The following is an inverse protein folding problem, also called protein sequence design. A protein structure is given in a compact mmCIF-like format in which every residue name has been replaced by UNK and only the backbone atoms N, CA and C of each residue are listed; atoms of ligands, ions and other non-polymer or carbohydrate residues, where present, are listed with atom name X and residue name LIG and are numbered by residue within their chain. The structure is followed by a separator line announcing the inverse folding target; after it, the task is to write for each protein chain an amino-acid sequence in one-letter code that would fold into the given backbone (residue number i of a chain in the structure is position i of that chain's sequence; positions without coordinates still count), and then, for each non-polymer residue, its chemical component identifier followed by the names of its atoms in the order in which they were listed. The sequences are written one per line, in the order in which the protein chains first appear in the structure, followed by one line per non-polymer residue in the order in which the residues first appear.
data_IF_521954875974
#
_entry.id   IF_521954875974
#
_cell.length_a   1.000
_cell.length_b   1.000
_cell.length_c   1.000
_cell.angle_alpha   90.00
_cell.angle_beta   90.00
_cell.angle_gamma   90.00
#
_symmetry.space_group_name_H-M   'P 1'
#
loop_
_entity.id
_entity.type
_entity.pdbx_description
1 polymer ?
#
# COMPACT_ATOMS: atom_id res chain seq x y z
N UNK A 1 9.68 11.70 -28.57
CA UNK A 1 10.23 10.82 -27.17
C UNK A 1 10.15 11.82 -26.48
N UNK A 2 9.49 12.22 -25.23
CA UNK A 2 9.65 13.25 -24.25
C UNK A 2 10.64 12.75 -23.13
N UNK A 3 10.88 13.67 -22.39
CA UNK A 3 12.06 13.91 -20.91
C UNK A 3 10.95 13.51 -19.94
N UNK A 4 11.21 12.31 -18.74
CA UNK A 4 10.71 12.99 -17.77
C UNK A 4 11.59 13.23 -16.66
N UNK A 5 11.88 14.72 -16.03
CA UNK A 5 12.82 15.32 -14.75
C UNK A 5 12.78 14.18 -13.69
N UNK A 6 11.45 13.75 -13.62
CA UNK A 6 11.27 12.97 -11.87
C UNK A 6 12.50 11.48 -12.22
N UNK A 7 12.39 10.73 -13.10
CA UNK A 7 13.49 9.62 -13.37
C UNK A 7 14.20 9.77 -14.08
N UNK A 8 14.65 11.04 -14.81
CA UNK A 8 15.88 11.23 -15.69
C UNK A 8 16.06 10.46 -16.70
N UNK A 9 14.79 10.10 -17.28
CA UNK A 9 14.30 9.18 -18.65
C UNK A 9 14.14 9.63 -19.77
N UNK A 10 13.83 9.14 -20.99
CA UNK A 10 13.72 9.16 -22.13
C UNK A 10 12.58 8.01 -21.94
N UNK A 11 11.11 8.49 -22.59
CA UNK A 11 9.87 7.82 -22.84
C UNK A 11 9.16 7.75 -24.36
N UNK A 12 8.41 6.68 -24.62
CA UNK A 12 8.31 7.20 -26.10
C UNK A 12 6.48 7.89 -25.96
N UNK A 13 6.31 8.42 -26.79
CA UNK A 13 4.71 9.21 -26.96
C UNK A 13 3.68 8.02 -28.07
N UNK A 14 2.52 7.82 -27.53
CA UNK A 14 1.77 7.47 -28.28
C UNK A 14 1.29 8.48 -29.26
N UNK A 15 -0.20 8.12 -29.54
CA UNK A 15 -0.76 9.53 -30.17
C UNK A 15 -1.61 10.22 -28.67
N UNK A 16 -1.93 8.95 -27.91
CA UNK A 16 -2.33 9.68 -26.70
C UNK A 16 -1.21 11.04 -26.14
N UNK A 17 -1.82 12.49 -26.15
CA UNK A 17 -0.80 13.36 -25.64
C UNK A 17 0.28 13.27 -24.69
N UNK A 18 1.03 14.58 -24.53
CA UNK A 18 2.04 14.61 -23.87
C UNK A 18 1.66 14.52 -22.32
N UNK A 19 0.70 14.62 -21.90
CA UNK A 19 0.30 14.54 -20.26
C UNK A 19 -0.22 13.36 -20.05
N UNK A 20 -0.71 12.44 -21.12
CA UNK A 20 -1.31 10.91 -21.16
C UNK A 20 0.07 9.86 -21.09
N UNK A 21 0.98 10.08 -22.07
CA UNK A 21 2.23 9.45 -22.23
C UNK A 21 2.84 9.86 -20.28
N UNK A 22 2.99 11.00 -20.48
CA UNK A 22 3.88 11.10 -18.74
C UNK A 22 2.68 10.73 -17.44
N UNK A 23 1.60 10.65 -18.02
CA UNK A 23 0.90 9.83 -16.72
C UNK A 23 1.28 7.78 -16.64
N UNK A 24 1.33 7.52 -17.97
CA UNK A 24 1.56 6.03 -18.03
C UNK A 24 2.66 5.83 -17.73
N UNK A 25 3.86 6.75 -18.34
CA UNK A 25 5.14 7.01 -17.56
C UNK A 25 5.54 6.33 -16.57
N UNK A 26 5.22 7.62 -15.40
CA UNK A 26 5.10 7.64 -14.23
C UNK A 26 4.11 6.19 -13.10
N UNK A 27 2.95 5.87 -14.10
CA UNK A 27 2.43 4.50 -13.85
C UNK A 27 3.31 3.40 -13.35
N UNK A 28 3.97 3.04 -15.31
CA UNK A 28 4.97 2.20 -15.32
C UNK A 28 6.08 2.06 -14.12
N UNK A 29 6.52 3.48 -13.91
CA UNK A 29 8.09 3.75 -13.50
C UNK A 29 7.79 3.30 -12.18
N UNK A 30 7.03 4.19 -11.60
CA UNK A 30 6.28 4.83 -10.02
C UNK A 30 5.21 3.57 -9.58
N UNK A 31 4.70 2.93 -10.26
CA UNK A 31 3.63 1.74 -9.63
C UNK A 31 4.91 1.44 -7.51
N UNK A 32 3.71 1.74 -6.86
CA UNK A 32 4.35 0.79 -5.99
C UNK A 32 4.44 -0.41 -6.29
N UNK A 33 5.13 -1.57 -5.41
CA UNK A 33 5.53 -2.85 -6.11
C UNK A 33 3.85 -3.59 -5.61
N UNK A 34 3.47 -4.12 -6.61
CA UNK A 34 2.22 -4.49 -6.16
C UNK A 34 1.87 -5.30 -4.53
N UNK A 35 1.30 -4.39 -4.28
CA UNK A 35 1.00 -5.31 -2.48
C UNK A 35 0.23 -6.48 -2.92
N UNK A 36 0.53 -7.55 -3.32
CA UNK A 36 -0.16 -9.12 -3.99
C UNK A 36 0.68 -10.17 -3.03
N UNK A 37 0.63 -9.51 -1.96
CA UNK A 37 1.10 -10.52 -0.82
C UNK A 37 -0.03 -11.04 0.19
N UNK A 38 -0.71 -11.72 0.45
CA UNK A 38 -1.37 -12.05 1.73
C UNK A 38 -0.16 -11.05 2.80
N UNK A 39 -0.97 -10.16 3.71
CA UNK A 39 -0.58 -9.53 4.50
C UNK A 39 0.04 -10.24 5.50
N UNK A 40 1.35 -9.88 5.81
CA UNK A 40 2.39 -10.54 6.48
C UNK A 40 1.79 -10.30 8.23
N UNK A 41 1.32 -11.66 8.46
CA UNK A 41 0.75 -11.37 10.25
C UNK A 41 1.96 -11.25 10.66
N UNK A 42 2.72 -10.43 11.21
CA UNK A 42 3.72 -10.31 12.04
C UNK A 42 4.04 -11.12 13.22
N UNK A 43 4.19 -11.44 13.84
CA UNK A 43 3.68 -11.93 15.87
C UNK A 43 3.73 -11.05 16.38
N UNK A 44 3.72 -9.33 16.16
CA UNK A 44 2.91 -8.50 17.18
C UNK A 44 1.86 -8.03 16.87
N UNK A 45 0.94 -8.61 15.53
CA UNK A 45 -0.25 -8.69 15.07
C UNK A 45 -1.23 -9.89 16.46
N UNK A 46 -0.61 -10.80 16.36
CA UNK A 46 -1.12 -12.07 17.45
C UNK A 46 -0.46 -11.63 18.77
N UNK A 47 0.35 -10.49 19.37
CA UNK A 47 -0.11 -9.83 20.58
C UNK A 47 -0.69 -9.42 20.81
N UNK A 48 -0.98 -8.20 20.15
CA UNK A 48 -2.51 -7.14 20.08
C UNK A 48 -3.81 -7.88 20.16
N UNK A 49 -4.24 -9.04 19.01
CA UNK A 49 -5.50 -9.75 19.18
C UNK A 49 -5.36 -10.65 21.01
N UNK A 50 -4.24 -11.21 21.58
CA UNK A 50 -4.11 -10.96 22.79
C UNK A 50 -4.73 -10.66 23.59
N UNK A 51 -4.07 -9.28 23.45
CA UNK A 51 -3.99 -8.16 24.63
C UNK A 51 -5.63 -7.87 24.39
N UNK A 52 -6.27 -7.49 23.54
CA UNK A 52 -7.97 -7.24 23.27
C UNK A 52 -8.57 -8.13 23.31
N UNK A 53 -8.49 -9.67 23.17
CA UNK A 53 -8.99 -10.66 23.98
C UNK A 53 -8.98 -10.54 25.75
N UNK A 54 -7.75 -10.34 25.86
CA UNK A 54 -7.70 -10.26 27.17
C UNK A 54 -8.67 -8.85 28.18
N UNK A 55 -8.49 -7.55 27.55
CA UNK A 55 -9.37 -6.64 27.90
C UNK A 55 -10.61 -6.95 27.55
N UNK A 56 -11.18 -7.62 26.91
CA UNK A 56 -12.70 -7.47 26.52
C UNK A 56 -13.13 -9.06 27.79
N UNK A 57 -12.56 -10.04 27.74
CA UNK A 57 -12.53 -11.31 29.02
C UNK A 57 -12.66 -10.26 30.65
N UNK A 58 -12.04 -9.25 30.95
CA UNK A 58 -11.45 -8.44 31.70
C UNK A 58 -12.90 -7.28 31.57
N UNK A 59 -13.67 -6.73 31.22
CA UNK A 59 -14.61 -5.77 31.29
C UNK A 59 -15.88 -6.73 31.18
N UNK A 60 -15.66 -7.59 30.36
CA UNK A 60 -17.17 -8.74 30.27
C UNK A 60 -17.43 -8.93 31.78
N UNK A 61 -16.18 -9.41 32.56
CA UNK A 61 -15.95 -10.05 34.24
C UNK A 61 -16.52 -8.71 35.14
N UNK A 62 -16.24 -7.73 34.56
CA UNK A 62 -17.14 -6.15 35.65
C UNK A 62 -18.36 -5.98 35.14
N UNK A 63 -18.92 -5.85 34.10
CA UNK A 63 -19.65 -6.10 33.54
C UNK A 63 -21.61 -7.22 34.17
N UNK A 64 -20.54 -8.20 34.52
CA UNK A 64 -21.75 -9.33 34.44
C UNK A 64 -21.26 -9.28 36.29
N UNK A 65 -20.70 -8.39 36.81
CA UNK A 65 -20.52 -8.65 38.30
C UNK A 65 -21.30 -7.59 38.59
#
# INVERSE_FOLDING_TARGET
MYWCKHCDCAYPHGTEGPSEALRKHIRDHHAPPPETGPPVITGWHIVIGLLVLAALAWIGRHIGR
#
